data_IF_424306510930
#
_entry.id   IF_424306510930
#
_cell.length_a   1.000
_cell.length_b   1.000
_cell.length_c   1.000
_cell.angle_alpha   90.00
_cell.angle_beta   90.00
_cell.angle_gamma   90.00
#
_symmetry.space_group_name_H-M   'P 1'
#
loop_
_entity.id
_entity.type
_entity.pdbx_description
1 polymer ?
#
# COMPACT_ATOMS: atom_id res chain seq x y z
N UNK A 1 32.83 24.10 2.63
CA UNK A 1 32.07 22.82 3.23
C UNK A 1 30.43 23.31 3.11
N UNK A 2 30.08 24.33 3.49
CA UNK A 2 28.42 24.61 2.59
C UNK A 2 28.26 23.83 1.39
N UNK A 3 28.81 24.52 0.03
CA UNK A 3 28.33 23.99 -1.00
C UNK A 3 28.25 22.38 -1.07
N UNK A 4 29.18 21.56 -0.27
CA UNK A 4 28.87 20.31 -0.68
C UNK A 4 27.72 19.55 0.11
N UNK A 5 27.10 20.52 1.15
CA UNK A 5 25.34 19.97 1.65
C UNK A 5 24.72 20.39 0.57
N UNK A 6 24.56 22.08 -0.25
CA UNK A 6 23.77 22.37 -0.80
C UNK A 6 23.30 21.66 -2.25
N UNK A 7 24.19 20.88 -2.86
CA UNK A 7 24.52 20.28 -3.76
C UNK A 7 23.49 18.69 -3.46
N UNK A 8 24.09 18.15 -2.57
CA UNK A 8 23.32 17.09 -1.63
C UNK A 8 21.81 17.61 -2.12
N UNK A 9 20.89 18.31 -1.03
CA UNK A 9 20.00 18.87 -0.98
C UNK A 9 19.42 19.20 -2.46
N UNK A 10 20.17 19.67 -3.07
CA UNK A 10 19.51 20.13 -4.92
C UNK A 10 19.50 18.64 -5.66
N UNK A 11 20.43 18.07 -5.24
CA UNK A 11 20.28 16.37 -5.70
C UNK A 11 18.95 15.56 -5.79
N UNK A 12 19.13 15.91 -4.10
CA UNK A 12 17.42 15.43 -3.64
C UNK A 12 16.27 15.84 -4.35
N UNK A 13 16.16 17.41 -3.83
CA UNK A 13 15.30 18.17 -4.76
C UNK A 13 14.90 17.92 -6.01
N UNK A 14 15.44 17.31 -7.06
CA UNK A 14 15.59 17.39 -8.48
C UNK A 14 14.85 16.22 -8.44
N UNK A 15 15.84 14.79 -7.82
CA UNK A 15 14.64 13.75 -7.82
C UNK A 15 13.42 14.01 -7.93
N UNK A 16 13.30 14.41 -6.31
CA UNK A 16 11.66 14.71 -6.05
C UNK A 16 10.69 15.28 -7.16
N UNK A 17 11.38 16.19 -7.27
CA UNK A 17 10.26 17.27 -8.49
C UNK A 17 10.50 16.44 -10.09
N UNK A 18 11.50 15.97 -10.12
CA UNK A 18 11.43 15.13 -11.51
C UNK A 18 10.58 13.68 -11.47
N UNK A 19 10.18 13.20 -10.64
CA UNK A 19 8.98 12.33 -10.28
C UNK A 19 7.60 12.86 -10.57
N UNK A 20 8.03 14.01 -10.99
CA UNK A 20 6.11 14.68 -11.05
C UNK A 20 5.47 14.11 -12.13
N UNK A 21 5.60 12.57 -12.70
CA UNK A 21 4.63 12.40 -13.75
C UNK A 21 4.25 10.77 -12.87
N UNK A 22 4.29 10.62 -11.82
CA UNK A 22 3.52 9.55 -10.77
C UNK A 22 4.06 8.85 -10.34
N UNK A 23 4.20 9.16 -8.54
CA UNK A 23 4.62 8.32 -7.97
C UNK A 23 6.55 8.16 -8.09
N UNK A 24 7.02 8.49 -7.37
CA UNK A 24 8.51 8.24 -6.86
C UNK A 24 8.40 6.80 -6.14
N UNK A 25 9.43 5.77 -6.62
CA UNK A 25 9.42 4.93 -5.95
C UNK A 25 10.04 4.98 -4.63
N UNK A 26 9.96 3.90 -3.45
CA UNK A 26 10.59 4.36 -2.19
C UNK A 26 11.67 3.52 -2.86
N UNK A 27 11.86 2.36 -3.21
CA UNK A 27 13.67 1.94 -4.12
C UNK A 27 14.14 2.99 -4.59
N UNK A 28 14.01 3.80 -5.34
CA UNK A 28 14.63 4.66 -6.01
C UNK A 28 14.82 6.37 -4.87
N UNK A 29 13.75 6.17 -4.28
CA UNK A 29 14.04 7.49 -3.18
C UNK A 29 15.18 6.66 -2.01
N UNK A 30 15.22 5.50 -1.81
CA UNK A 30 16.15 4.79 -0.73
C UNK A 30 17.92 4.79 -1.28
N UNK A 31 17.90 4.32 -2.57
CA UNK A 31 18.61 4.36 -3.27
C UNK A 31 19.67 5.79 -3.68
N UNK A 32 18.85 6.80 -3.70
CA UNK A 32 19.49 8.35 -3.67
C UNK A 32 19.93 8.89 -2.58
N UNK A 33 18.99 8.56 -1.48
CA UNK A 33 19.55 8.83 0.10
C UNK A 33 20.86 7.78 0.04
N UNK A 34 20.47 6.69 0.29
CA UNK A 34 21.93 5.73 0.48
C UNK A 34 23.57 6.75 -0.51
N UNK A 35 23.16 6.71 -1.74
CA UNK A 35 24.26 7.58 -2.56
C UNK A 35 24.72 8.99 -1.58
N UNK A 36 23.43 9.79 -1.29
CA UNK A 36 23.67 11.09 -0.65
C UNK A 36 24.48 11.07 0.57
N UNK A 37 24.16 10.30 1.52
CA UNK A 37 24.46 9.93 2.52
C UNK A 37 26.10 9.19 3.05
N UNK A 38 25.49 8.34 1.67
CA UNK A 38 26.96 7.06 1.70
C UNK A 38 26.98 6.25 2.91
N UNK A 39 25.74 5.59 3.45
CA UNK A 39 25.17 4.59 4.03
C UNK A 39 24.49 3.89 3.61
N UNK A 40 23.74 2.48 3.79
CA UNK A 40 22.92 2.09 3.70
C UNK A 40 22.03 2.14 4.32
N UNK A 41 20.75 2.36 3.75
CA UNK A 41 19.19 3.15 4.22
C UNK A 41 17.94 1.92 3.83
N UNK A 42 17.20 2.00 4.75
CA UNK A 42 15.72 1.22 4.51
C UNK A 42 14.56 2.35 5.00
N UNK A 43 13.32 2.36 4.40
CA UNK A 43 12.27 2.79 4.50
C UNK A 43 11.54 1.60 4.93
N UNK A 44 11.25 2.15 6.29
CA UNK A 44 10.00 0.93 6.65
C UNK A 44 8.39 1.67 7.04
N UNK A 45 7.30 0.82 6.67
CA UNK A 45 6.20 1.57 7.22
C UNK A 45 6.08 1.32 8.52
N UNK A 46 4.91 1.38 9.49
CA UNK A 46 4.79 1.34 10.82
C UNK A 46 4.55 -0.13 11.43
N UNK A 47 4.63 -1.02 10.51
CA UNK A 47 4.38 -2.41 11.17
C UNK A 47 5.56 -3.06 10.48
N UNK A 48 6.90 -2.47 10.47
CA UNK A 48 8.21 -2.76 9.71
C UNK A 48 7.97 -3.78 8.36
N UNK A 49 7.14 -3.43 7.96
CA UNK A 49 7.54 -3.80 6.57
C UNK A 49 8.64 -2.80 5.35
N UNK A 50 9.56 -3.20 4.92
CA UNK A 50 10.62 -2.69 3.99
C UNK A 50 10.05 -2.02 2.84
N UNK A 51 9.51 -0.62 2.85
CA UNK A 51 9.05 -0.22 1.13
C UNK A 51 10.11 0.40 0.40
N UNK A 52 11.34 0.25 0.56
CA UNK A 52 12.67 0.16 0.10
C UNK A 52 13.83 -0.09 0.87
N UNK A 53 15.33 0.10 -0.19
CA UNK A 53 16.31 -0.42 0.09
C UNK A 53 17.32 0.37 -0.72
N UNK A 54 18.72 1.06 -0.07
CA UNK A 54 19.36 1.66 -0.58
C UNK A 54 20.76 0.97 -0.17
N UNK A 55 21.68 0.08 -0.81
CA UNK A 55 22.54 -0.12 -0.39
C UNK A 55 24.26 0.36 -1.07
N UNK A 56 25.00 0.65 0.08
CA UNK A 56 26.61 1.19 -0.78
C UNK A 56 27.21 -0.14 -0.38
N UNK A 57 26.84 -1.01 0.59
CA UNK A 57 27.86 -2.49 0.89
C UNK A 57 26.20 -3.33 1.18
N UNK A 58 26.41 -4.55 -0.02
CA UNK A 58 24.78 -5.48 -0.11
C UNK A 58 25.34 -6.58 0.76
N UNK A 59 26.48 -6.87 1.10
CA UNK A 59 26.26 -8.10 1.79
C UNK A 59 26.43 -7.70 3.23
N UNK A 60 25.97 -6.48 3.53
CA UNK A 60 25.25 -6.44 5.60
C UNK A 60 24.52 -6.14 5.56
N UNK A 61 23.04 -6.81 4.73
CA UNK A 61 21.60 -6.16 5.29
C UNK A 61 21.53 -6.54 5.79
N UNK A 62 20.27 -5.87 7.13
CA UNK A 62 19.55 -6.06 8.41
C UNK A 62 18.14 -6.40 8.26
N UNK A 63 17.86 -6.86 6.57
CA UNK A 63 16.31 -6.97 6.88
C UNK A 63 16.30 -8.73 6.83
N UNK A 64 14.89 -9.31 7.24
CA UNK A 64 15.17 -10.46 6.87
C UNK A 64 13.87 -10.85 5.79
N UNK A 65 13.77 -11.51 4.82
CA UNK A 65 12.67 -12.05 4.09
C UNK A 65 11.98 -12.84 4.33
N UNK A 66 10.35 -12.32 4.35
CA UNK A 66 9.32 -13.45 4.52
C UNK A 66 8.81 -14.37 4.13
N UNK A 67 7.82 -14.89 3.86
CA UNK A 67 7.45 -16.40 3.25
C UNK A 67 6.76 -15.82 2.02
N UNK A 68 6.93 -14.58 1.50
CA UNK A 68 6.34 -14.28 0.61
C UNK A 68 7.73 -13.22 -0.33
N UNK A 69 8.68 -13.20 0.09
CA UNK A 69 10.23 -12.87 -0.53
C UNK A 69 9.98 -10.88 -0.33
N UNK A 70 9.64 -10.54 0.85
CA UNK A 70 9.39 -9.20 0.63
C UNK A 70 10.43 -9.25 2.39
N UNK A 71 11.10 -7.99 1.97
CA UNK A 71 11.84 -7.29 3.26
C UNK A 71 11.08 -6.66 3.96
N UNK A 72 11.76 -7.43 5.51
CA UNK A 72 11.49 -6.73 6.80
C UNK A 72 11.98 -6.51 7.81
N UNK A 73 11.64 -5.85 8.39
CA UNK A 73 12.21 -5.53 9.36
C UNK A 73 11.80 -6.81 10.65
N UNK A 74 12.23 -6.89 11.45
CA UNK A 74 12.72 -7.86 12.34
C UNK A 74 11.30 -7.72 13.68
N UNK A 75 10.39 -8.05 13.86
CA UNK A 75 9.34 -7.31 14.76
C UNK A 75 10.00 -7.00 16.12
N UNK A 76 10.68 -7.57 16.76
CA UNK A 76 11.23 -7.05 17.83
C UNK A 76 11.85 -5.43 17.89
N UNK A 77 12.49 -5.66 16.57
CA UNK A 77 13.51 -4.56 16.41
C UNK A 77 12.28 -3.71 16.01
N UNK A 78 11.29 -3.36 14.86
CA UNK A 78 10.09 -2.65 14.69
C UNK A 78 9.63 -2.25 16.02
N UNK A 79 8.91 -3.16 16.67
CA UNK A 79 8.52 -2.45 18.38
C UNK A 79 9.81 -1.57 18.81
N UNK A 80 10.73 -1.57 19.25
CA UNK A 80 11.75 -1.08 19.53
C UNK A 80 12.00 0.68 19.09
N UNK A 81 11.90 0.39 17.32
CA UNK A 81 11.99 1.65 16.31
C UNK A 81 11.01 2.15 16.91
N UNK A 82 9.77 1.73 16.76
CA UNK A 82 8.47 2.29 17.17
C UNK A 82 8.15 2.84 18.29
N UNK A 83 9.23 3.21 19.16
CA UNK A 83 9.36 3.62 20.79
C UNK A 83 10.00 4.65 20.51
N UNK A 84 11.02 5.10 19.46
CA UNK A 84 11.86 5.86 19.39
C UNK A 84 10.54 7.59 18.90
N UNK A 85 10.45 8.35 19.60
CA UNK A 85 9.77 9.64 19.29
C UNK A 85 10.99 10.77 18.43
N UNK A 86 11.72 10.45 18.73
CA UNK A 86 13.03 12.04 18.22
C UNK A 86 14.09 11.02 17.33
N UNK A 87 14.73 11.82 16.61
CA UNK A 87 15.78 11.07 15.96
C UNK A 87 17.09 10.30 16.93
N UNK A 88 17.31 9.59 16.97
CA UNK A 88 18.28 8.56 17.44
C UNK A 88 19.79 8.31 16.28
N UNK A 89 21.10 9.02 16.61
CA UNK A 89 21.95 9.17 15.55
C UNK A 89 23.44 8.73 16.23
N UNK A 90 24.00 7.83 15.31
CA UNK A 90 25.42 7.21 15.79
C UNK A 90 25.17 6.62 17.41
N UNK A 91 24.26 5.22 17.02
CA UNK A 91 23.80 4.30 18.03
C UNK A 91 25.18 3.24 17.77
N UNK A 92 25.69 2.79 18.43
CA UNK A 92 26.57 1.70 18.11
C UNK A 92 27.15 0.60 19.26
N UNK A 93 27.40 -0.18 19.56
CA UNK A 93 28.09 -0.59 20.72
C UNK A 93 26.68 -1.51 21.60
N UNK A 94 27.19 -1.19 22.97
CA UNK A 94 26.18 -1.49 24.42
C UNK A 94 25.02 -0.55 23.64
N UNK A 95 24.58 0.30 23.15
CA UNK A 95 23.50 1.37 22.49
C UNK A 95 22.50 0.48 21.75
N UNK A 96 23.67 0.06 20.91
CA UNK A 96 22.15 -1.12 19.70
C UNK A 96 22.38 -1.98 20.40
N UNK A 97 22.61 -2.73 21.05
CA UNK A 97 22.17 -3.93 22.06
C UNK A 97 21.32 -3.72 22.63
N UNK A 98 21.31 -2.75 23.25
CA UNK A 98 20.11 -2.17 24.36
C UNK A 98 18.94 -2.71 23.35
N UNK A 99 18.96 -1.94 22.08
CA UNK A 99 18.02 -1.51 21.04
C UNK A 99 17.57 -2.38 20.48
N UNK A 100 18.72 -3.35 19.85
CA UNK A 100 18.18 -4.52 19.02
C UNK A 100 18.69 -5.74 19.79
N UNK A 101 18.64 -5.95 21.16
CA UNK A 101 19.09 -7.20 21.32
C UNK A 101 20.44 -7.51 21.67
N UNK A 102 21.05 -8.21 23.08
CA UNK A 102 22.33 -8.76 22.74
C UNK A 102 23.14 -9.80 21.88
N UNK A 103 22.26 -10.50 20.77
CA UNK A 103 22.27 -11.32 19.63
C UNK A 103 22.82 -9.92 18.42
N UNK A 104 22.68 -8.71 18.83
CA UNK A 104 22.55 -8.13 17.52
C UNK A 104 23.86 -8.27 16.47
N UNK A 105 24.27 -9.00 15.63
CA UNK A 105 25.44 -9.34 14.85
C UNK A 105 26.14 -8.23 14.35
N UNK A 106 25.16 -6.65 13.64
CA UNK A 106 25.92 -6.10 13.23
C UNK A 106 26.17 -4.52 14.31
N UNK A 107 26.11 -4.64 16.11
CA UNK A 107 26.52 -3.72 16.75
C UNK A 107 27.46 -2.90 16.82
N UNK A 108 28.63 -3.40 15.81
CA UNK A 108 29.68 -2.57 15.47
C UNK A 108 29.44 -1.19 14.54
N UNK A 109 28.29 -1.35 13.83
CA UNK A 109 27.54 -0.04 12.89
C UNK A 109 27.48 1.27 13.43
N UNK A 110 27.58 1.90 12.94
CA UNK A 110 26.55 3.03 13.11
C UNK A 110 25.78 2.94 12.76
N UNK A 111 24.01 3.72 13.71
CA UNK A 111 22.90 3.56 12.97
C UNK A 111 21.96 4.88 13.42
N UNK A 112 21.43 5.52 12.30
CA UNK A 112 20.98 6.48 12.84
C UNK A 112 19.15 5.90 12.57
N UNK A 113 18.51 6.27 13.76
CA UNK A 113 17.26 5.83 13.29
C UNK A 113 16.48 7.28 13.40
N UNK A 114 15.31 7.64 12.41
CA UNK A 114 14.51 8.71 12.58
C UNK A 114 13.34 8.25 12.13
N UNK A 115 12.29 8.49 12.83
CA UNK A 115 11.02 8.48 12.69
C UNK A 115 10.15 8.88 12.11
N UNK A 116 9.40 8.51 11.25
CA UNK A 116 8.78 8.94 9.86
C UNK A 116 7.49 9.21 10.66
N UNK A 117 7.23 10.86 10.58
CA UNK A 117 5.86 11.66 10.93
C UNK A 117 5.19 12.44 9.54
N UNK A 118 4.00 11.92 9.73
CA UNK A 118 3.10 13.02 8.85
C UNK A 118 1.81 13.10 9.21
N UNK A 119 1.27 14.56 9.42
CA UNK A 119 -0.23 14.40 10.04
C UNK A 119 -0.42 14.30 11.32
N UNK A 120 0.87 14.35 12.47
CA UNK A 120 0.89 13.59 13.45
C UNK A 120 0.67 12.25 13.06
N UNK A 121 0.89 11.50 12.38
CA UNK A 121 0.72 10.29 12.60
C UNK A 121 2.36 9.61 12.46
N UNK A 122 2.34 8.69 13.64
CA UNK A 122 3.81 7.79 13.05
C UNK A 122 3.59 6.98 12.16
N UNK A 123 4.23 7.15 10.58
CA UNK A 123 3.60 6.69 9.63
C UNK A 123 4.63 5.02 9.33
N UNK A 124 6.08 5.18 10.04
CA UNK A 124 7.42 4.15 9.79
C UNK A 124 8.43 4.56 10.38
N UNK A 125 9.33 3.81 9.87
CA UNK A 125 11.15 4.32 10.39
C UNK A 125 11.74 4.35 9.45
N UNK A 126 12.74 5.37 8.86
CA UNK A 126 14.00 5.54 7.96
C UNK A 126 15.28 5.11 9.31
N UNK A 127 15.72 4.53 8.69
CA UNK A 127 16.88 3.95 9.47
C UNK A 127 18.13 3.94 8.46
N UNK A 128 19.09 4.48 8.99
CA UNK A 128 20.48 4.52 8.26
C UNK A 128 21.85 3.74 9.07
N UNK A 129 22.61 3.08 7.95
CA UNK A 129 23.11 2.12 8.80
C UNK A 129 24.79 2.14 7.83
N UNK A 130 26.25 2.23 8.53
CA UNK A 130 27.41 2.54 7.83
C UNK A 130 28.28 1.92 9.19
N UNK A 131 29.56 1.36 8.25
CA UNK A 131 30.41 1.16 8.99
C UNK A 131 31.71 2.44 9.30
N UNK A 132 32.04 2.48 10.20
CA UNK A 132 33.77 3.31 10.18
C UNK A 132 33.43 4.68 10.42
N UNK A 133 31.82 5.02 10.50
CA UNK A 133 32.18 6.63 10.26
C UNK A 133 30.66 7.12 11.17
N UNK A 134 31.07 8.00 11.82
CA UNK A 134 29.99 8.81 12.83
C UNK A 134 28.94 9.40 11.81
N UNK A 135 27.71 9.63 11.93
CA UNK A 135 26.77 10.62 11.53
C UNK A 135 27.24 11.84 11.76
N UNK A 136 27.88 12.82 10.99
CA UNK A 136 27.85 14.19 11.25
C UNK A 136 26.09 15.04 11.44
N UNK A 137 26.02 16.14 11.66
CA UNK A 137 24.83 17.29 11.79
C UNK A 137 24.10 16.87 10.12
N UNK A 138 25.16 17.34 9.24
CA UNK A 138 25.07 17.55 7.89
C UNK A 138 24.31 16.12 7.14
N UNK A 139 24.73 14.71 7.92
CA UNK A 139 24.51 13.77 7.55
C UNK A 139 22.75 13.66 8.16
N UNK A 140 22.79 13.94 9.61
CA UNK A 140 21.51 13.57 9.98
C UNK A 140 19.62 14.49 9.82
N UNK A 141 20.79 15.57 8.90
CA UNK A 141 19.56 16.61 8.31
C UNK A 141 19.38 16.06 7.29
N UNK A 142 19.95 15.51 6.18
CA UNK A 142 19.60 14.94 5.23
C UNK A 142 18.97 13.45 5.54
N UNK A 143 19.22 12.72 6.85
CA UNK A 143 18.59 11.20 7.13
C UNK A 143 16.76 11.80 7.68
N UNK A 144 16.83 12.68 8.54
CA UNK A 144 15.81 13.77 8.97
C UNK A 144 15.05 14.46 7.36
N UNK A 145 15.06 14.76 6.70
CA UNK A 145 15.04 15.25 5.17
C UNK A 145 14.11 13.70 4.73
N UNK A 146 15.05 12.86 4.46
CA UNK A 146 14.62 11.45 3.87
C UNK A 146 13.34 11.34 4.56
N UNK A 147 13.36 11.23 5.94
CA UNK A 147 12.40 10.44 6.82
C UNK A 147 10.91 11.50 6.45
N UNK A 148 10.98 12.68 6.23
CA UNK A 148 9.91 13.61 6.29
C UNK A 148 9.16 13.05 4.77
N UNK A 149 10.16 13.24 3.64
CA UNK A 149 10.10 12.73 2.37
C UNK A 149 9.43 11.56 2.15
N UNK A 150 10.33 10.42 3.02
CA UNK A 150 9.46 8.83 2.94
C UNK A 150 7.72 8.76 3.69
N UNK A 151 7.66 9.59 4.66
CA UNK A 151 6.37 10.00 5.48
C UNK A 151 5.37 10.35 4.73
N UNK A 152 5.56 11.80 4.01
CA UNK A 152 4.60 12.27 2.70
C UNK A 152 4.16 11.20 2.04
N UNK A 153 5.17 10.27 0.99
CA UNK A 153 4.74 9.71 0.02
C UNK A 153 4.16 8.32 1.04
N UNK A 154 4.24 7.95 1.91
CA UNK A 154 4.01 6.44 2.54
C UNK A 154 2.54 7.35 2.74
N UNK A 155 1.74 8.27 3.23
CA UNK A 155 0.69 9.05 3.73
C UNK A 155 0.03 9.35 2.08
N UNK A 156 0.78 9.34 1.42
CA UNK A 156 0.12 9.78 0.14
C UNK A 156 -0.58 7.99 -0.33
N UNK A 157 0.01 7.15 -0.52
CA UNK A 157 -0.16 5.81 -1.04
C UNK A 157 -1.48 5.44 -0.31
N UNK A 158 -1.43 6.01 1.35
CA UNK A 158 -2.26 5.04 1.85
C UNK A 158 -3.67 6.07 1.56
N UNK A 159 -3.49 7.63 0.95
CA UNK A 159 -4.65 8.15 0.78
C UNK A 159 -5.11 7.66 -0.29
N UNK A 160 -3.72 7.45 -1.48
CA UNK A 160 -4.78 6.82 -3.22
C UNK A 160 -5.63 5.62 -2.39
N UNK A 161 -4.86 4.56 -2.06
CA UNK A 161 -5.71 3.16 -1.53
C UNK A 161 -6.96 3.51 -1.11
N UNK A 162 -7.47 4.58 -0.05
CA UNK A 162 -8.53 5.09 0.54
C UNK A 162 -9.47 5.49 -0.24
N UNK A 163 -9.15 6.31 -1.19
CA UNK A 163 -9.56 6.79 -2.11
C UNK A 163 -9.99 5.66 -3.49
N UNK A 164 -9.12 4.95 -3.90
CA UNK A 164 -9.47 3.67 -4.91
C UNK A 164 -10.70 2.56 -3.90
N UNK A 165 -10.57 2.53 -2.67
CA UNK A 165 -11.58 1.82 -1.84
C UNK A 165 -13.18 2.43 -1.67
N UNK A 166 -12.95 3.71 -1.79
CA UNK A 166 -14.02 4.69 -1.88
C UNK A 166 -14.60 4.56 -2.83
N UNK A 167 -14.22 4.93 -3.98
CA UNK A 167 -14.57 4.90 -5.20
C UNK A 167 -14.93 3.70 -5.92
N UNK A 168 -14.34 2.64 -5.29
CA UNK A 168 -15.21 0.97 -4.98
C UNK A 168 -16.44 1.00 -4.58
N UNK A 169 -16.63 1.55 -3.46
CA UNK A 169 -17.64 1.96 -2.61
C UNK A 169 -18.98 2.87 -3.38
N UNK A 170 -18.59 3.65 -3.92
CA UNK A 170 -19.29 4.77 -4.27
C UNK A 170 -19.95 4.23 -6.23
N UNK A 171 -19.00 3.44 -6.24
CA UNK A 171 -19.15 3.12 -7.80
C UNK A 171 -21.03 1.90 -7.67
N UNK A 172 -20.59 1.04 -6.69
CA UNK A 172 -21.97 0.15 -6.32
C UNK A 172 -22.91 1.06 -5.94
N UNK A 173 -22.78 2.14 -4.99
CA UNK A 173 -24.08 2.63 -4.51
C UNK A 173 -24.86 3.57 -5.78
N UNK A 174 -23.99 3.86 -6.86
CA UNK A 174 -24.35 4.63 -7.66
C UNK A 174 -25.24 3.60 -9.19
N UNK A 175 -24.71 2.24 -9.02
CA UNK A 175 -25.49 1.50 -9.75
C UNK A 175 -26.71 0.75 -9.07
N UNK A 176 -26.85 0.34 -7.44
CA UNK A 176 -28.01 0.21 -6.64
C UNK A 176 -28.94 1.62 -7.10
N UNK A 177 -28.89 3.05 -6.74
CA UNK A 177 -29.96 4.02 -7.24
C UNK A 177 -30.07 3.69 -8.16
N UNK A 178 -29.59 3.35 -9.36
CA UNK A 178 -30.00 3.60 -10.47
C UNK A 178 -31.05 1.67 -10.96
N UNK A 179 -31.44 1.08 -10.20
CA UNK A 179 -31.56 -0.04 -10.50
C UNK A 179 -33.56 0.11 -9.82
N UNK A 180 -34.62 0.12 -10.90
CA UNK A 180 -35.73 0.14 -10.10
C UNK A 180 -35.79 -0.90 -9.33
N UNK A 181 -36.95 -1.13 -8.13
CA UNK A 181 -37.03 -2.07 -7.30
C UNK A 181 -37.08 -3.29 -7.54
N UNK A 182 -38.01 -3.70 -8.97
CA UNK A 182 -37.91 -5.01 -9.91
C UNK A 182 -36.55 -5.40 -10.41
N UNK A 183 -35.75 -4.13 -10.41
CA UNK A 183 -34.51 -4.70 -11.00
C UNK A 183 -33.61 -5.25 -10.12
N UNK A 184 -33.78 -4.87 -9.07
CA UNK A 184 -32.86 -4.76 -7.50
C UNK A 184 -33.45 -5.96 -7.05
N UNK A 185 -34.85 -6.78 -7.03
CA UNK A 185 -34.91 -7.63 -6.62
C UNK A 185 -34.33 -9.20 -8.11
N UNK A 186 -34.46 -8.56 -9.14
CA UNK A 186 -33.96 -9.56 -10.15
C UNK A 186 -32.32 -9.77 -9.67
N UNK A 187 -31.68 -8.62 -9.65
CA UNK A 187 -30.23 -9.05 -9.47
C UNK A 187 -30.17 -9.96 -8.47
N UNK A 188 -30.81 -9.95 -7.56
CA UNK A 188 -30.40 -10.61 -5.80
C UNK A 188 -30.86 -11.81 -6.25
N UNK A 189 -32.36 -12.20 -6.92
CA UNK A 189 -32.34 -13.81 -7.42
C UNK A 189 -31.40 -14.28 -8.17
N UNK A 190 -30.70 -13.34 -9.53
CA UNK A 190 -29.43 -14.24 -9.89
C UNK A 190 -28.28 -14.33 -9.12
N UNK A 191 -27.61 -13.14 -7.87
CA UNK A 191 -26.75 -13.91 -7.13
C UNK A 191 -26.94 -14.55 -5.88
N UNK A 192 -28.14 -15.48 -5.65
CA UNK A 192 -28.44 -16.68 -4.93
C UNK A 192 -28.14 -17.67 -5.85
N UNK A 193 -29.00 -17.87 -7.50
CA UNK A 193 -28.11 -19.09 -7.76
C UNK A 193 -26.50 -18.97 -8.13
N UNK A 194 -26.19 -18.13 -8.03
CA UNK A 194 -24.34 -17.90 -8.28
C UNK A 194 -23.90 -17.66 -7.05
N UNK A 195 -22.90 -18.42 -6.47
CA UNK A 195 -21.66 -18.59 -5.40
C UNK A 195 -20.61 -18.41 -6.21
N UNK A 196 -19.99 -17.41 -5.91
CA UNK A 196 -17.94 -16.91 -5.93
C UNK A 196 -18.16 -15.57 -6.85
N UNK A 197 -17.30 -15.42 -7.37
CA UNK A 197 -16.71 -14.04 -8.22
C UNK A 197 -16.85 -14.16 -9.84
N UNK A 198 -17.04 -15.47 -10.04
CA UNK A 198 -16.89 -15.80 -11.46
C UNK A 198 -17.81 -16.71 -12.31
N UNK A 199 -18.76 -16.72 -13.17
CA UNK A 199 -19.81 -17.88 -13.15
C UNK A 199 -20.25 -17.82 -14.56
N UNK A 200 -21.17 -18.53 -14.87
CA UNK A 200 -22.07 -18.53 -15.97
C UNK A 200 -23.83 -18.79 -15.55
N UNK A 201 -24.77 -17.81 -15.88
CA UNK A 201 -25.66 -17.98 -15.64
C UNK A 201 -26.42 -18.61 -17.25
N UNK A 202 -27.53 -18.83 -16.74
CA UNK A 202 -28.23 -18.87 -18.29
C UNK A 202 -29.87 -18.21 -17.48
N UNK A 203 -30.21 -16.87 -18.34
CA UNK A 203 -31.09 -16.01 -17.88
C UNK A 203 -32.70 -16.21 -17.91
N UNK A 204 -32.46 -17.59 -19.25
CA UNK A 204 -34.09 -17.75 -19.83
C UNK A 204 -34.81 -18.87 -18.38
N UNK A 205 -33.30 -19.74 -17.30
CA UNK A 205 -33.60 -20.48 -16.40
C UNK A 205 -34.28 -19.93 -15.15
N UNK A 206 -33.13 -18.68 -14.92
CA UNK A 206 -33.44 -17.59 -13.52
C UNK A 206 -35.13 -17.08 -13.99
N UNK A 207 -35.69 -16.70 -15.06
CA UNK A 207 -36.69 -16.04 -15.52
C UNK A 207 -38.09 -16.63 -14.97
N UNK A 208 -37.83 -18.15 -15.48
CA UNK A 208 -38.38 -18.81 -15.39
C UNK A 208 -38.85 -19.67 -13.54
N UNK A 209 -37.93 -19.37 -12.98
CA UNK A 209 -37.67 -20.36 -11.49
C UNK A 209 -38.90 -18.59 -10.81
N UNK A 210 -38.15 -17.81 -11.03
CA UNK A 210 -38.61 -16.19 -10.24
C UNK A 210 -39.66 -15.84 -10.88
N UNK A 211 -40.22 -16.36 -12.01
CA UNK A 211 -41.21 -15.78 -12.32
C UNK A 211 -41.31 -14.01 -12.84
N UNK A 212 -39.68 -13.64 -13.60
CA UNK A 212 -39.59 -12.41 -14.00
C UNK A 212 -39.43 -12.80 -15.34
N UNK A 213 -39.22 -11.37 -16.09
CA UNK A 213 -38.75 -11.13 -17.52
C UNK A 213 -37.19 -10.93 -17.69
N UNK A 214 -36.89 -11.90 -18.60
CA UNK A 214 -35.21 -11.79 -19.27
C UNK A 214 -35.01 -10.51 -19.32
N UNK A 215 -35.63 -9.83 -20.03
CA UNK A 215 -35.54 -8.45 -20.32
C UNK A 215 -35.11 -7.70 -19.01
N UNK A 216 -35.94 -7.44 -17.59
CA UNK A 216 -35.52 -7.12 -16.55
C UNK A 216 -34.06 -7.69 -16.00
N UNK A 217 -33.93 -8.91 -15.87
CA UNK A 217 -32.92 -9.68 -15.99
C UNK A 217 -31.47 -8.80 -16.78
N UNK A 218 -31.50 -8.75 -18.00
CA UNK A 218 -30.74 -8.09 -18.92
C UNK A 218 -30.44 -6.33 -18.43
N UNK A 219 -31.20 -5.45 -18.45
CA UNK A 219 -31.52 -4.37 -17.76
C UNK A 219 -30.41 -4.51 -16.74
N UNK A 220 -31.27 -5.22 -16.02
CA UNK A 220 -30.34 -4.46 -14.67
C UNK A 220 -28.41 -5.50 -14.48
N UNK A 221 -27.98 -6.33 -15.20
CA UNK A 221 -27.06 -6.82 -15.33
C UNK A 221 -26.20 -5.65 -16.46
N UNK A 222 -27.18 -5.15 -17.17
CA UNK A 222 -26.64 -3.78 -18.55
C UNK A 222 -26.47 -2.61 -17.14
N UNK A 223 -26.98 -2.13 -16.28
CA UNK A 223 -26.72 -1.11 -15.41
C UNK A 223 -25.44 -1.32 -14.57
N UNK A 224 -25.64 -2.28 -13.98
CA UNK A 224 -23.93 -3.27 -12.89
C UNK A 224 -23.06 -2.92 -14.11
N UNK A 225 -22.92 -3.51 -14.97
CA UNK A 225 -21.72 -3.29 -16.03
C UNK A 225 -21.57 -1.76 -16.68
N UNK A 226 -22.50 -0.98 -16.53
CA UNK A 226 -22.09 0.34 -16.82
C UNK A 226 -21.93 1.05 -16.22
N UNK A 227 -21.92 0.72 -14.54
CA UNK A 227 -20.87 1.11 -13.38
C UNK A 227 -19.76 0.45 -13.24
N UNK A 228 -19.56 -0.16 -13.86
CA UNK A 228 -17.97 -0.81 -13.71
C UNK A 228 -17.98 -2.06 -12.47
N UNK A 229 -19.19 -2.10 -12.49
CA UNK A 229 -19.57 -3.37 -11.19
C UNK A 229 -19.43 -4.55 -11.39
N UNK A 230 -19.94 -4.99 -12.48
CA UNK A 230 -19.60 -6.53 -12.77
C UNK A 230 -19.09 -6.41 -14.80
N UNK A 231 -18.77 -6.86 -15.38
CA UNK A 231 -18.61 -7.35 -16.94
C UNK A 231 -19.42 -8.55 -17.05
N UNK A 232 -19.95 -8.72 -18.34
CA UNK A 232 -21.53 -9.24 -18.38
C UNK A 232 -20.90 -10.28 -20.07
N UNK A 233 -20.68 -10.91 -20.10
CA UNK A 233 -20.40 -11.79 -21.99
C UNK A 233 -21.40 -12.58 -21.96
N UNK A 234 -22.22 -12.38 -23.32
CA UNK A 234 -23.03 -13.38 -24.01
C UNK A 234 -22.71 -14.50 -24.87
N UNK A 235 -22.64 -15.58 -24.06
CA UNK A 235 -22.08 -16.83 -24.83
C UNK A 235 -23.06 -17.80 -25.70
N UNK A 236 -24.12 -17.08 -25.91
CA UNK A 236 -25.44 -17.57 -27.01
C UNK A 236 -26.18 -18.59 -26.18
N UNK A 237 -26.74 -19.53 -26.63
CA UNK A 237 -27.25 -20.79 -25.82
C UNK A 237 -26.46 -21.18 -24.91
N UNK A 238 -25.44 -21.19 -24.61
CA UNK A 238 -24.65 -21.94 -23.15
C UNK A 238 -24.88 -20.67 -22.51
N UNK A 239 -25.27 -19.61 -22.19
CA UNK A 239 -25.95 -18.63 -20.76
C UNK A 239 -25.23 -17.16 -21.27
N UNK A 240 -25.07 -16.54 -20.02
CA UNK A 240 -24.06 -15.36 -20.10
C UNK A 240 -23.30 -15.56 -19.07
N UNK A 241 -22.19 -15.03 -19.40
CA UNK A 241 -21.02 -15.36 -18.00
C UNK A 241 -20.75 -13.81 -17.34
N UNK A 242 -20.47 -14.25 -16.43
CA UNK A 242 -20.80 -12.88 -15.49
C UNK A 242 -19.22 -12.69 -14.41
N UNK A 243 -18.40 -12.00 -14.57
CA UNK A 243 -17.49 -11.86 -13.50
C UNK A 243 -17.54 -10.46 -12.87
N UNK A 244 -17.70 -10.36 -11.43
CA UNK A 244 -17.65 -9.39 -10.37
C UNK A 244 -16.63 -8.72 -10.46
N UNK A 245 -16.64 -7.66 -10.92
CA UNK A 245 -15.54 -7.00 -10.49
C UNK A 245 -15.27 -6.23 -9.12
N UNK A 246 -16.04 -5.98 -8.99
CA UNK A 246 -16.13 -4.81 -7.46
C UNK A 246 -16.54 -5.95 -6.05
N UNK A 247 -15.91 -6.22 -5.29
CA UNK A 247 -16.43 -6.86 -4.32
C UNK A 247 -16.64 -6.47 -2.72
N UNK A 248 -17.43 -4.90 -3.40
CA UNK A 248 -18.40 -4.69 -2.49
C UNK A 248 -19.81 -5.17 -2.91
N UNK A 249 -19.99 -5.28 -4.15
CA UNK A 249 -21.38 -5.94 -4.97
C UNK A 249 -22.59 -6.55 -3.84
N UNK A 250 -21.81 -8.08 -3.59
CA UNK A 250 -22.19 -8.77 -2.61
C UNK A 250 -22.66 -8.29 -1.12
N UNK A 251 -21.89 -7.98 -0.72
CA UNK A 251 -22.00 -7.17 0.23
C UNK A 251 -23.22 -6.26 0.50
N UNK A 252 -23.76 -5.33 -0.39
CA UNK A 252 -24.58 -4.54 -1.10
C UNK A 252 -26.06 -5.10 -1.21
N UNK A 253 -26.16 -6.13 -1.88
CA UNK A 253 -27.32 -7.30 -2.50
C UNK A 253 -27.55 -7.78 -1.20
N UNK A 254 -26.55 -8.02 -0.26
CA UNK A 254 -27.08 -8.81 1.08
C UNK A 254 -27.51 -7.95 2.14
N UNK A 255 -27.59 -6.18 2.22
CA UNK A 255 -28.21 -5.76 3.12
C UNK A 255 -29.36 -5.35 2.75
N UNK A 256 -29.81 -5.26 1.50
CA UNK A 256 -31.12 -4.78 0.85
C UNK A 256 -32.30 -6.23 1.28
N UNK A 257 -32.01 -7.17 2.07
CA UNK A 257 -32.54 -7.68 2.75
C UNK A 257 -33.01 -8.27 3.84
N UNK A 258 -32.40 -6.74 4.97
CA UNK A 258 -32.49 -6.88 6.35
C UNK A 258 -33.30 -5.62 6.23
N UNK A 259 -34.47 -5.22 5.26
CA UNK A 259 -35.67 -4.07 5.72
C UNK A 259 -36.66 -4.58 4.46
#
# INVERSE_FOLDING_TARGET
MSDKILSRIRRLNWVLTESTTGSLSYGQLSKILSEVINANVYITDARGNVLGTGYINAEDTSTEVDDKGEEKIPEYHNNNFMRIDSTKANITGREALSIMGEGYAMADKYHCIVPSFCGGDRLGTFIVTRYNRQFSDEDIALCEYGAAVAGLEIRRNINLEKEKEKSLVTAVSIAAESLSFSEREAVRKIFMEFDGSEGAIVISRVAKKYNITNSLVVNALRKLESAGVLISCSMGMKGTKIQIKNKYLRKFIAKDTAL
#
